data_IF_252016376245
#
_entry.id   IF_252016376245
#
_cell.length_a   1.000
_cell.length_b   1.000
_cell.length_c   1.000
_cell.angle_alpha   90.00
_cell.angle_beta   90.00
_cell.angle_gamma   90.00
#
_symmetry.space_group_name_H-M   'P 1'
#
loop_
_entity.id
_entity.type
_entity.pdbx_description
1 polymer ?
#
# COMPACT_ATOMS: atom_id res chain seq x y z
N UNK A 1 3.05 -10.78 -18.52
CA UNK A 1 1.58 -10.53 -18.57
C UNK A 1 0.59 -10.22 -17.35
N UNK A 2 1.39 -10.35 -16.41
CA UNK A 2 0.70 -9.27 -15.28
C UNK A 2 0.90 -8.00 -15.06
N UNK A 3 2.37 -7.34 -15.39
CA UNK A 3 2.99 -6.43 -15.23
C UNK A 3 2.28 -5.00 -16.20
N UNK A 4 1.60 -5.94 -17.51
CA UNK A 4 0.84 -5.54 -18.15
C UNK A 4 -0.28 -4.78 -18.12
N UNK A 5 -0.98 -6.06 -17.07
CA UNK A 5 -2.24 -5.92 -16.16
C UNK A 5 -2.44 -4.64 -15.07
N UNK A 6 -1.01 -4.93 -14.23
CA UNK A 6 -1.20 -3.79 -13.65
C UNK A 6 -1.27 -2.21 -13.89
N UNK A 7 -0.19 -2.13 -14.58
CA UNK A 7 0.06 -0.93 -15.50
C UNK A 7 -1.41 -0.23 -16.15
N UNK A 8 -2.31 -1.02 -16.92
CA UNK A 8 -3.27 -0.96 -17.62
C UNK A 8 -4.99 -0.65 -16.15
N UNK A 9 -4.76 -1.47 -14.58
CA UNK A 9 -5.59 -1.14 -14.25
C UNK A 9 -5.19 0.54 -13.31
N UNK A 10 -3.96 0.65 -13.15
CA UNK A 10 -3.51 1.90 -12.94
C UNK A 10 -3.78 3.15 -13.68
N UNK A 11 -3.41 3.26 -14.87
CA UNK A 11 -4.00 3.84 -16.12
C UNK A 11 -5.35 3.98 -16.08
N UNK A 12 -6.61 3.30 -15.71
CA UNK A 12 -7.81 2.73 -15.72
C UNK A 12 -8.77 3.35 -14.51
N UNK A 13 -7.99 3.58 -13.58
CA UNK A 13 -8.26 4.12 -12.03
C UNK A 13 -7.51 5.62 -11.90
N UNK A 14 -6.36 5.99 -12.48
CA UNK A 14 -5.37 6.98 -12.20
C UNK A 14 -4.79 6.75 -11.11
N UNK A 15 -4.24 5.66 -10.68
CA UNK A 15 -3.20 5.55 -9.64
C UNK A 15 -1.85 5.91 -10.11
N UNK A 16 -1.25 6.13 -9.22
CA UNK A 16 -0.26 7.10 -9.51
C UNK A 16 1.72 5.71 -8.71
N UNK A 17 0.86 5.15 -7.38
CA UNK A 17 1.57 4.30 -7.35
C UNK A 17 0.93 3.24 -6.39
N UNK A 18 1.38 1.87 -6.84
CA UNK A 18 0.81 0.62 -5.91
C UNK A 18 2.13 0.04 -5.05
N UNK A 19 2.01 -0.28 -3.67
CA UNK A 19 2.57 -0.98 -2.94
C UNK A 19 2.10 -2.19 -2.48
N UNK A 20 3.09 -3.21 -2.08
CA UNK A 20 2.32 -4.71 -1.28
C UNK A 20 3.29 -4.41 0.41
N UNK A 21 2.33 -4.67 1.16
CA UNK A 21 2.89 -4.16 2.32
C UNK A 21 1.79 -5.52 3.55
N UNK A 22 2.34 -5.45 4.26
CA UNK A 22 2.07 -6.46 5.58
C UNK A 22 2.92 -7.91 5.42
N UNK A 23 1.97 -8.70 6.34
CA UNK A 23 3.18 -10.39 6.19
C UNK A 23 3.20 -10.99 4.64
N UNK A 24 2.24 -10.46 4.00
CA UNK A 24 2.03 -11.05 2.82
C UNK A 24 2.83 -10.50 1.32
N UNK A 25 3.32 -9.54 1.56
CA UNK A 25 3.85 -8.95 0.29
C UNK A 25 4.91 -9.24 -0.20
N UNK A 26 6.04 -10.35 0.02
CA UNK A 26 6.87 -11.19 -0.40
C UNK A 26 5.87 -12.30 -1.55
N UNK A 27 4.74 -12.77 -0.75
CA UNK A 27 3.91 -13.92 -1.93
C UNK A 27 3.35 -12.92 -2.39
N UNK A 28 2.81 -11.74 -2.38
CA UNK A 28 2.08 -11.17 -3.34
C UNK A 28 3.31 -10.60 -4.28
N UNK A 29 4.40 -10.10 -4.09
CA UNK A 29 5.56 -10.14 -5.23
C UNK A 29 5.86 -11.47 -5.94
N UNK A 30 6.19 -12.71 -5.91
CA UNK A 30 6.26 -13.95 -6.39
C UNK A 30 5.36 -13.85 -6.77
N UNK A 31 3.92 -13.39 -7.11
CA UNK A 31 2.80 -13.99 -7.73
C UNK A 31 3.03 -12.99 -9.11
N UNK A 32 3.72 -11.95 -9.30
CA UNK A 32 3.93 -10.97 -10.13
C UNK A 32 4.64 -11.28 -10.75
N UNK A 33 5.67 -12.49 -10.16
CA UNK A 33 6.71 -12.77 -11.21
C UNK A 33 6.52 -13.91 -11.97
N UNK A 34 5.37 -14.30 -11.51
CA UNK A 34 4.56 -15.84 -11.83
C UNK A 34 5.37 -17.15 -11.23
N UNK A 35 5.95 -17.12 -10.09
CA UNK A 35 6.41 -18.10 -9.15
C UNK A 35 4.71 -18.43 -8.67
N UNK A 36 5.12 -20.12 -8.35
CA UNK A 36 4.30 -20.64 -7.32
C UNK A 36 4.62 -20.40 -5.71
N UNK A 37 3.45 -19.85 -5.15
CA UNK A 37 3.27 -19.40 -3.62
C UNK A 37 2.99 -21.05 -2.90
N UNK A 38 3.45 -20.84 -1.91
CA UNK A 38 2.86 -21.56 -0.84
C UNK A 38 2.16 -20.94 0.23
N UNK A 39 0.50 -21.40 0.61
CA UNK A 39 -0.28 -20.51 1.24
C UNK A 39 0.08 -20.96 2.48
N UNK A 40 1.11 -20.83 3.45
CA UNK A 40 1.63 -21.34 4.76
C UNK A 40 0.66 -20.60 6.18
N UNK A 41 -0.34 -19.51 5.61
CA UNK A 41 -1.40 -19.19 6.53
C UNK A 41 -2.51 -18.60 6.10
N UNK A 42 -3.56 -19.48 5.36
CA UNK A 42 -4.85 -19.20 4.93
C UNK A 42 -5.66 -17.95 5.44
N UNK A 43 -5.42 -16.96 6.66
CA UNK A 43 -6.24 -16.47 7.60
C UNK A 43 -5.59 -15.17 7.54
N UNK A 44 -4.29 -14.70 6.20
CA UNK A 44 -3.65 -13.29 6.38
C UNK A 44 -3.59 -12.89 5.07
N UNK A 45 -4.31 -11.56 5.23
CA UNK A 45 -4.66 -11.03 3.54
C UNK A 45 -3.21 -10.13 3.26
N UNK A 46 -3.41 -10.01 2.16
CA UNK A 46 -2.02 -9.04 1.38
C UNK A 46 -2.88 -7.51 1.19
N UNK A 47 -1.59 -6.70 2.17
CA UNK A 47 -2.03 -5.52 1.99
C UNK A 47 -1.91 -4.53 0.84
N UNK A 48 -2.77 -3.97 0.32
CA UNK A 48 -2.27 -3.52 -1.30
C UNK A 48 -2.96 -2.27 -0.94
N UNK A 49 -1.57 -0.69 -1.28
CA UNK A 49 -2.24 0.19 -1.20
C UNK A 49 -1.94 0.65 -2.13
N UNK A 50 -2.49 1.91 -2.48
CA UNK A 50 -2.66 2.82 -4.12
C UNK A 50 -2.15 4.40 -3.81
N UNK A 51 -1.64 4.70 -4.37
CA UNK A 51 -2.07 6.48 -4.33
C UNK A 51 -2.74 6.59 -5.91
N UNK A 52 -3.49 7.68 -5.70
CA UNK A 52 -4.09 8.15 -6.93
C UNK A 52 -3.31 9.61 -7.42
N UNK A 53 -3.69 9.56 -8.84
CA UNK A 53 -2.64 11.05 -9.78
C UNK A 53 -3.13 11.90 -8.86
N UNK A 54 -2.09 13.05 -8.26
CA UNK A 54 -2.47 14.29 -7.94
C UNK A 54 -3.63 15.42 -8.46
N UNK A 55 -5.23 15.41 -7.52
CA UNK A 55 -5.84 15.71 -8.09
C UNK A 55 -7.36 14.95 -8.69
N UNK A 56 -6.41 13.18 -8.73
CA UNK A 56 -7.93 12.96 -9.23
C UNK A 56 -8.23 11.66 -8.32
N UNK A 57 -7.59 11.92 -6.66
CA UNK A 57 -8.77 11.71 -5.88
C UNK A 57 -10.29 11.22 -5.58
N UNK A 58 -11.22 10.45 -6.02
CA UNK A 58 -12.58 9.99 -6.40
C UNK A 58 -13.06 10.82 -5.74
N UNK A 59 -14.30 11.54 -5.89
CA UNK A 59 -15.01 12.39 -4.92
C UNK A 59 -15.63 11.25 -4.22
N UNK A 60 -16.07 10.11 -4.75
CA UNK A 60 -17.04 9.43 -4.00
C UNK A 60 -15.95 7.77 -3.99
N UNK A 61 -15.09 7.51 -3.17
CA UNK A 61 -14.19 6.64 -3.22
C UNK A 61 -15.16 4.84 -2.85
N UNK A 62 -15.98 5.19 -2.32
CA UNK A 62 -17.45 3.69 -2.46
C UNK A 62 -17.37 3.06 -3.40
N UNK A 63 -17.61 4.27 -4.80
CA UNK A 63 -18.30 3.53 -5.87
C UNK A 63 -16.84 3.02 -6.85
N UNK A 64 -15.58 3.52 -6.83
CA UNK A 64 -14.15 2.67 -7.25
C UNK A 64 -13.83 1.61 -6.30
N UNK A 65 -14.04 1.51 -5.29
CA UNK A 65 -13.39 0.90 -4.40
C UNK A 65 -13.80 -0.72 -4.94
N UNK A 66 -14.65 -1.27 -4.97
CA UNK A 66 -14.94 -2.78 -5.56
C UNK A 66 -14.44 -2.76 -6.93
N UNK A 67 -14.87 -2.28 -7.89
CA UNK A 67 -14.53 -2.22 -9.00
C UNK A 67 -12.55 -2.83 -8.95
N UNK A 68 -11.54 -1.62 -8.44
CA UNK A 68 -10.32 -1.30 -8.25
C UNK A 68 -10.03 -2.57 -7.53
N UNK A 69 -10.83 -3.27 -6.40
CA UNK A 69 -10.40 -4.56 -5.42
C UNK A 69 -10.36 -5.70 -6.09
N UNK A 70 -11.51 -5.64 -7.17
CA UNK A 70 -11.89 -6.95 -8.07
C UNK A 70 -10.70 -7.16 -8.99
N UNK A 71 -10.41 -6.42 -9.32
CA UNK A 71 -8.77 -6.03 -10.52
C UNK A 71 -7.71 -6.44 -9.98
N UNK A 72 -7.26 -5.69 -8.64
CA UNK A 72 -6.05 -6.50 -8.00
C UNK A 72 -6.34 -7.77 -7.04
N UNK A 73 -7.45 -8.34 -6.52
CA UNK A 73 -7.59 -9.38 -6.18
C UNK A 73 -7.69 -10.68 -7.53
N UNK A 74 -7.84 -10.58 -8.24
CA UNK A 74 -7.31 -11.50 -9.69
C UNK A 74 -6.02 -11.52 -9.91
N UNK A 75 -5.44 -9.80 -9.73
CA UNK A 75 -3.65 -10.17 -10.06
C UNK A 75 -3.20 -10.98 -9.00
N UNK A 76 -3.37 -11.00 -7.93
CA UNK A 76 -2.93 -11.48 -6.70
C UNK A 76 -3.99 -12.97 -6.45
N UNK A 77 -4.78 -13.71 -7.01
CA UNK A 77 -5.35 -14.67 -6.58
C UNK A 77 -3.79 -15.72 -6.98
N UNK A 78 -3.58 -16.80 -5.59
CA UNK A 78 -5.14 -16.91 -4.65
C UNK A 78 -4.71 -16.51 -3.45
N UNK A 79 -4.40 -15.35 -3.36
CA UNK A 79 -4.24 -14.44 -1.67
C UNK A 79 -5.81 -13.74 -1.66
N UNK A 80 -6.29 -13.62 -0.50
CA UNK A 80 -7.27 -12.66 -0.36
C UNK A 80 -6.54 -11.43 -0.20
N UNK A 81 -6.62 -10.26 -0.83
CA UNK A 81 -6.55 -9.07 -0.48
C UNK A 81 -7.16 -8.03 0.46
N UNK A 82 -6.55 -6.98 1.62
CA UNK A 82 -6.89 -5.85 1.49
C UNK A 82 -6.42 -4.43 1.22
N UNK A 83 -7.50 -3.90 0.64
CA UNK A 83 -7.07 -2.68 -0.69
C UNK A 83 -7.16 -1.35 0.60
N UNK A 84 -6.08 -0.58 0.13
CA UNK A 84 -6.07 0.94 1.12
C UNK A 84 -5.55 2.21 0.21
N UNK A 85 -6.41 3.21 0.43
CA UNK A 85 -6.78 4.13 -0.15
C UNK A 85 -5.69 4.95 0.50
N UNK A 86 -3.90 5.40 0.06
CA UNK A 86 -3.47 5.79 1.09
C UNK A 86 -3.44 7.47 1.54
N UNK A 87 -3.81 8.17 0.54
CA UNK A 87 -4.34 9.59 0.64
C UNK A 87 -5.30 9.66 1.56
N UNK A 88 -5.83 8.47 1.94
CA UNK A 88 -7.16 8.64 3.19
C UNK A 88 -6.94 8.38 4.48
N UNK A 89 -6.37 7.31 4.35
CA UNK A 89 -5.37 6.56 5.44
C UNK A 89 -4.54 6.91 6.52
N UNK A 90 -4.47 6.48 8.13
CA UNK A 90 -3.91 7.10 9.04
C UNK A 90 -2.05 7.15 8.60
N UNK A 91 -1.11 7.78 8.99
CA UNK A 91 0.39 7.73 9.16
C UNK A 91 0.90 6.46 8.67
N UNK A 92 0.66 5.55 10.02
CA UNK A 92 0.93 4.19 10.27
C UNK A 92 0.67 3.25 8.70
N UNK A 93 -0.33 3.07 8.21
CA UNK A 93 -0.26 2.61 7.45
C UNK A 93 0.31 2.91 6.04
N UNK A 94 0.47 4.02 6.05
CA UNK A 94 1.87 5.37 4.75
C UNK A 94 2.62 4.41 5.03
N UNK A 95 2.85 4.86 6.64
CA UNK A 95 4.84 4.12 6.73
C UNK A 95 5.08 2.57 6.40
N UNK A 96 3.99 1.41 6.90
CA UNK A 96 4.21 0.43 6.23
C UNK A 96 4.03 -0.22 4.81
N UNK A 97 3.23 0.98 4.37
CA UNK A 97 3.19 0.97 2.92
C UNK A 97 4.67 1.36 2.30
N UNK A 98 5.25 2.04 2.56
CA UNK A 98 6.65 2.79 2.03
C UNK A 98 7.64 1.52 2.82
N UNK A 99 7.67 0.88 3.71
CA UNK A 99 8.39 0.02 4.20
C UNK A 99 8.14 -1.10 3.05
N UNK A 100 7.14 -1.75 2.41
CA UNK A 100 6.75 -2.84 1.65
C UNK A 100 7.69 -2.74 0.22
N UNK A 101 6.76 -3.36 -1.00
CA UNK A 101 7.19 -3.40 -2.59
C UNK A 101 6.56 -2.43 -3.08
N UNK A 102 6.96 -1.28 -3.80
CA UNK A 102 6.97 -0.58 -4.90
C UNK A 102 6.52 -1.56 -6.16
N UNK A 103 5.12 -2.00 -6.13
CA UNK A 103 4.80 -2.56 -7.60
C UNK A 103 4.90 -1.59 -8.76
N UNK A 104 4.47 -0.57 -8.64
CA UNK A 104 4.10 0.42 -9.20
C UNK A 104 4.20 1.48 -9.15
N UNK A 105 4.86 2.52 -10.25
CA UNK A 105 5.31 3.58 -10.12
C UNK A 105 4.69 4.64 -11.28
N UNK A 106 4.61 5.85 -11.59
CA UNK A 106 4.47 6.15 -13.24
C UNK A 106 5.99 6.73 -13.24
N UNK A 107 6.75 7.20 -12.31
CA UNK A 107 7.86 7.39 -12.59
C UNK A 107 8.38 7.51 -10.96
N UNK A 108 9.97 7.75 -10.91
CA UNK A 108 11.08 7.82 -9.84
C UNK A 108 10.62 9.41 -8.78
N UNK A 109 10.07 10.04 -9.51
CA UNK A 109 10.23 11.61 -8.74
C UNK A 109 8.72 11.35 -8.24
N UNK A 110 7.71 10.69 -8.63
CA UNK A 110 6.92 10.90 -7.64
C UNK A 110 6.52 9.95 -6.54
N UNK A 111 7.44 8.49 -6.74
CA UNK A 111 7.70 7.86 -5.55
C UNK A 111 8.18 8.50 -4.44
N UNK A 112 9.92 8.51 -4.79
CA UNK A 112 10.98 9.47 -4.02
C UNK A 112 9.65 10.57 -2.80
N UNK A 113 8.85 11.47 -3.74
CA UNK A 113 8.50 12.90 -3.52
C UNK A 113 6.76 12.31 -2.22
N UNK A 114 6.43 11.08 -2.89
CA UNK A 114 5.54 10.16 -1.90
C UNK A 114 6.27 9.88 -0.48
N UNK A 115 7.44 9.14 -1.07
CA UNK A 115 8.13 8.31 0.88
C UNK A 115 8.88 9.54 1.04
N UNK A 116 9.28 10.91 1.11
CA UNK A 116 9.67 11.92 1.58
C UNK A 116 8.65 12.65 2.54
N UNK A 117 7.53 12.41 1.60
CA UNK A 117 6.11 13.23 2.35
C UNK A 117 6.02 12.62 3.80
N UNK A 118 5.58 11.22 3.81
CA UNK A 118 5.61 10.03 4.77
C UNK A 118 6.31 9.77 5.44
N UNK A 119 7.80 9.98 5.24
CA UNK A 119 9.14 10.08 5.96
C UNK A 119 9.01 11.36 7.24
N UNK A 120 8.74 12.04 6.59
CA UNK A 120 8.47 13.41 7.06
C UNK A 120 7.49 13.59 8.28
N UNK A 121 6.06 13.23 7.58
CA UNK A 121 4.76 13.14 8.54
C UNK A 121 5.14 12.19 10.11
N UNK A 122 6.24 11.14 9.33
CA UNK A 122 6.59 9.97 10.59
C UNK A 122 7.09 10.19 11.70
N UNK A 123 8.36 11.53 11.07
CA UNK A 123 9.20 11.88 12.16
C UNK A 123 8.47 12.50 13.20
N UNK A 124 7.79 13.55 12.71
CA UNK A 124 7.27 14.74 13.43
C UNK A 124 6.00 13.83 14.44
N UNK A 125 5.05 12.82 13.89
CA UNK A 125 4.59 11.39 14.74
C UNK A 125 5.49 11.14 15.91
N UNK A 126 6.58 10.58 15.66
CA UNK A 126 7.53 10.04 16.02
C UNK A 126 7.95 10.69 17.81
N UNK A 127 7.69 12.09 17.59
CA UNK A 127 8.10 12.90 18.82
C UNK A 127 6.65 13.17 19.35
N UNK A 128 5.59 13.00 18.93
CA UNK A 128 4.40 12.63 19.89
C UNK A 128 4.10 11.62 20.39
N UNK A 129 4.66 10.40 19.71
CA UNK A 129 4.35 8.95 20.35
C UNK A 129 5.69 8.68 21.23
N UNK A 130 6.48 9.67 21.22
CA UNK A 130 7.84 9.01 22.64
C UNK A 130 7.08 10.05 23.68
N UNK A 131 6.76 11.01 23.60
CA UNK A 131 5.67 11.52 24.65
C UNK A 131 4.43 10.66 25.57
N UNK A 132 4.00 9.68 24.62
CA UNK A 132 3.34 9.11 24.87
C UNK A 132 3.59 7.83 25.71
N UNK A 133 4.56 7.39 25.49
CA UNK A 133 4.98 6.11 25.34
C UNK A 133 5.68 6.55 26.83
N UNK A 134 6.24 7.56 27.31
CA UNK A 134 6.81 8.70 28.53
C UNK A 134 5.76 8.33 29.65
N UNK A 135 4.90 8.67 29.31
CA UNK A 135 3.69 9.60 29.95
C UNK A 135 2.60 8.28 30.42
N UNK A 136 2.42 7.08 29.37
CA UNK A 136 1.54 6.75 29.52
C UNK A 136 1.87 4.95 29.57
N UNK A 137 2.64 4.40 28.93
CA UNK A 137 3.40 3.27 29.05
C UNK A 137 5.13 3.72 30.14
N UNK A 138 5.49 4.09 30.89
CA UNK A 138 6.61 4.36 31.69
C UNK A 138 7.75 3.85 31.00
N UNK A 139 7.61 3.60 29.80
CA UNK A 139 9.34 3.21 29.01
C UNK A 139 9.86 4.13 29.62
N UNK A 140 10.60 3.81 30.22
CA UNK A 140 12.34 4.76 30.28
C UNK A 140 13.39 4.06 29.65
N UNK A 141 13.48 5.19 28.35
CA UNK A 141 14.98 4.58 27.54
C UNK A 141 15.93 4.58 28.66
#
# INVERSE_FOLDING_TARGET
MKNHRLSKIAEDFSIELIFLFGSQKENGYRILKGENIEIKDPLTDLDIGVVFKKGFFPQKPYVIFGPLYFELAEVFHPLTTDLIFLEKTDSTFQFEAIKGICIFNTDMETLENYIEKVLTFAADWKVFRDRIDQDFLKIKR
#
